data_IF_625053348306
#
_entry.id   IF_625053348306
#
_cell.length_a   1.000
_cell.length_b   1.000
_cell.length_c   1.000
_cell.angle_alpha   90.00
_cell.angle_beta   90.00
_cell.angle_gamma   90.00
#
_symmetry.space_group_name_H-M   'P 1'
#
loop_
_entity.id
_entity.type
_entity.pdbx_description
1 polymer ?
#
# COMPACT_ATOMS: atom_id res chain seq x y z
N UNK A 1 -22.11 -0.99 56.90
CA UNK A 1 -21.02 -1.37 55.60
C UNK A 1 -21.01 -1.59 54.25
N UNK A 2 -21.33 -2.59 53.98
CA UNK A 2 -22.08 -3.18 52.85
C UNK A 2 -22.35 -2.16 51.06
N UNK A 3 -23.16 -1.11 52.02
CA UNK A 3 -23.86 -0.70 50.93
C UNK A 3 -23.31 0.71 50.46
N UNK A 4 -22.18 1.04 51.91
CA UNK A 4 -21.43 2.11 51.26
C UNK A 4 -20.27 2.22 50.89
N UNK A 5 -20.17 0.68 50.35
CA UNK A 5 -19.02 0.50 49.85
C UNK A 5 -19.33 -0.16 48.53
N UNK A 6 -20.62 -0.95 48.23
CA UNK A 6 -21.11 -0.56 47.22
C UNK A 6 -21.13 0.75 46.20
N UNK A 7 -21.85 1.77 47.20
CA UNK A 7 -22.07 2.73 46.40
C UNK A 7 -20.47 3.78 46.48
N UNK A 8 -19.65 3.82 46.92
CA UNK A 8 -18.29 4.30 46.79
C UNK A 8 -17.66 3.63 45.64
N UNK A 9 -17.62 2.03 45.35
CA UNK A 9 -17.66 1.49 44.03
C UNK A 9 -18.52 1.93 42.70
N UNK A 10 -19.58 1.99 42.73
CA UNK A 10 -20.26 1.96 41.98
C UNK A 10 -20.05 3.69 41.60
N UNK A 11 -19.48 5.06 42.16
CA UNK A 11 -19.25 5.99 42.06
C UNK A 11 -18.12 6.28 41.52
N UNK A 12 -16.81 5.25 41.99
CA UNK A 12 -15.40 5.12 41.34
C UNK A 12 -15.54 4.65 39.48
N UNK A 13 -16.15 3.47 39.38
CA UNK A 13 -16.59 3.37 38.15
C UNK A 13 -17.35 4.16 37.21
N UNK A 14 -18.08 5.25 37.96
CA UNK A 14 -18.43 5.92 37.07
C UNK A 14 -17.98 7.55 36.60
N UNK A 15 -16.77 7.51 37.44
CA UNK A 15 -15.68 8.46 37.19
C UNK A 15 -14.68 7.97 36.81
N UNK A 16 -14.85 7.08 36.95
CA UNK A 16 -13.40 6.48 35.86
C UNK A 16 -14.19 6.36 34.36
N UNK A 17 -15.55 6.40 33.85
CA UNK A 17 -16.30 6.05 32.90
C UNK A 17 -16.41 7.60 32.37
N UNK A 18 -16.85 8.28 32.72
CA UNK A 18 -16.43 9.90 32.63
C UNK A 18 -14.98 10.15 32.08
N UNK A 19 -14.14 9.92 32.99
CA UNK A 19 -12.65 9.93 32.49
C UNK A 19 -12.42 9.44 31.27
N UNK A 20 -13.08 8.33 30.49
CA UNK A 20 -12.14 7.50 29.68
C UNK A 20 -13.39 8.28 28.72
N UNK A 21 -14.37 9.00 28.43
CA UNK A 21 -15.40 9.66 27.39
C UNK A 21 -14.39 11.03 27.58
N UNK A 22 -14.07 11.64 28.42
CA UNK A 22 -13.31 12.77 28.36
C UNK A 22 -11.59 12.65 27.44
N UNK A 23 -10.90 11.12 27.67
CA UNK A 23 -9.99 11.31 26.96
C UNK A 23 -10.16 10.85 25.04
N UNK A 24 -11.61 10.18 25.13
CA UNK A 24 -12.03 10.17 23.25
C UNK A 24 -12.49 11.64 22.68
N UNK A 25 -12.54 12.30 23.82
CA UNK A 25 -12.78 13.95 22.80
C UNK A 25 -11.35 14.26 21.95
N UNK A 26 -10.16 13.78 22.37
CA UNK A 26 -8.85 14.04 21.81
C UNK A 26 -8.09 13.06 21.33
N UNK A 27 -8.56 13.34 19.56
CA UNK A 27 -7.77 12.15 18.76
C UNK A 27 -6.58 12.60 18.87
N UNK A 28 -5.58 11.39 19.26
CA UNK A 28 -3.98 11.11 19.08
C UNK A 28 -3.69 10.66 17.82
N UNK A 29 -2.33 11.00 17.18
CA UNK A 29 -2.02 10.08 16.40
C UNK A 29 -1.45 8.17 16.76
N UNK A 30 -1.84 7.35 16.10
CA UNK A 30 -1.67 5.91 16.90
C UNK A 30 0.07 5.54 16.29
N UNK A 31 0.25 5.90 15.48
CA UNK A 31 1.87 5.82 15.17
C UNK A 31 2.59 7.18 15.18
N UNK A 32 4.19 7.14 14.67
CA UNK A 32 4.68 8.41 14.45
C UNK A 32 4.64 8.33 12.73
N UNK A 33 4.52 9.07 12.63
CA UNK A 33 4.44 9.47 10.92
C UNK A 33 3.81 10.98 10.50
N UNK A 34 3.68 10.93 9.19
CA UNK A 34 3.25 12.36 8.48
C UNK A 34 1.59 12.39 8.05
N UNK A 35 0.61 12.96 8.69
CA UNK A 35 -0.31 13.70 7.88
C UNK A 35 -0.26 14.04 6.48
N UNK A 36 -0.73 12.80 5.55
CA UNK A 36 -0.71 13.54 4.39
C UNK A 36 -1.89 14.00 3.86
N UNK A 37 -3.26 14.17 4.58
CA UNK A 37 -4.50 15.22 4.43
C UNK A 37 -5.33 15.40 5.48
N UNK A 38 -5.95 16.62 5.77
CA UNK A 38 -6.76 16.52 6.40
C UNK A 38 -8.33 17.22 5.85
N UNK A 39 -8.91 16.68 6.59
CA UNK A 39 -10.16 16.62 5.45
C UNK A 39 -11.27 17.08 6.45
N UNK A 40 -11.32 17.55 7.25
CA UNK A 40 -11.91 17.94 8.41
C UNK A 40 -11.37 19.69 8.77
N UNK A 41 -12.57 20.74 9.40
CA UNK A 41 -12.53 22.00 9.51
C UNK A 41 -12.54 22.14 10.30
N UNK A 42 -12.09 23.58 11.15
CA UNK A 42 -12.66 23.74 12.56
C UNK A 42 -14.35 24.18 12.35
N UNK A 43 -15.28 23.68 13.38
CA UNK A 43 -16.74 23.59 13.54
C UNK A 43 -17.58 22.62 12.65
N UNK A 44 -16.48 21.74 11.67
CA UNK A 44 -16.95 20.98 11.49
C UNK A 44 -18.02 19.80 11.94
N UNK A 45 -18.85 18.88 11.20
CA UNK A 45 -19.25 17.93 12.23
C UNK A 45 -18.39 16.86 11.79
N UNK A 46 -18.12 16.09 12.61
CA UNK A 46 -17.42 15.23 12.38
C UNK A 46 -17.98 13.50 12.97
N UNK A 47 -18.42 12.76 11.92
CA UNK A 47 -19.10 11.62 11.74
C UNK A 47 -18.50 10.90 12.96
N UNK A 48 -19.53 10.31 14.26
CA UNK A 48 -19.00 9.21 14.63
C UNK A 48 -19.25 7.87 13.99
N UNK A 49 -18.51 7.09 13.26
CA UNK A 49 -18.22 5.77 12.86
C UNK A 49 -17.22 5.64 11.53
N UNK A 50 -17.70 4.34 10.70
CA UNK A 50 -16.98 4.02 9.49
C UNK A 50 -17.58 5.30 8.64
N UNK A 51 -16.92 6.04 8.38
CA UNK A 51 -16.50 7.34 7.13
C UNK A 51 -16.46 6.45 5.68
N UNK A 52 -17.09 7.01 4.42
CA UNK A 52 -16.11 6.58 3.06
C UNK A 52 -14.69 7.07 2.81
N UNK A 53 -14.84 8.46 3.42
CA UNK A 53 -13.39 9.09 3.72
C UNK A 53 -12.79 9.35 4.86
N UNK A 54 -11.76 9.34 4.88
CA UNK A 54 -10.71 9.50 6.60
C UNK A 54 -10.84 11.08 6.83
N UNK A 55 -11.67 11.37 7.94
CA UNK A 55 -11.07 12.87 8.64
C UNK A 55 -9.85 13.37 8.38
N UNK A 56 -8.60 12.35 8.88
CA UNK A 56 -7.46 12.38 8.65
C UNK A 56 -6.63 11.33 7.98
N UNK A 57 -5.74 11.63 7.02
CA UNK A 57 -4.98 10.66 5.98
C UNK A 57 -3.34 10.67 6.51
N UNK A 58 -2.93 9.57 7.35
CA UNK A 58 -1.66 9.73 8.13
C UNK A 58 -1.00 8.64 7.79
N UNK A 59 0.41 8.39 7.85
CA UNK A 59 1.11 7.12 7.62
C UNK A 59 2.76 7.19 7.96
N UNK A 60 3.32 6.17 8.00
CA UNK A 60 4.93 6.55 8.13
C UNK A 60 5.29 6.34 6.93
N UNK A 61 6.54 7.68 6.60
CA UNK A 61 6.80 7.82 5.04
C UNK A 61 8.77 7.59 5.09
N UNK A 62 9.16 6.82 5.73
CA UNK A 62 10.58 6.39 5.74
C UNK A 62 10.88 5.18 4.44
N UNK A 63 9.40 4.46 4.36
CA UNK A 63 9.66 3.88 3.11
C UNK A 63 8.49 4.02 2.30
N UNK A 64 8.88 4.45 0.64
CA UNK A 64 7.41 3.90 0.50
C UNK A 64 7.41 2.97 -0.33
N UNK A 65 6.05 2.25 -0.53
CA UNK A 65 5.73 1.13 -0.82
C UNK A 65 5.28 1.52 -2.03
N UNK A 66 5.35 0.60 -3.30
CA UNK A 66 4.71 0.48 -4.58
C UNK A 66 3.84 -0.93 -4.72
N UNK A 67 2.97 -1.07 -5.77
CA UNK A 67 1.86 -1.91 -5.43
C UNK A 67 2.00 -2.02 -7.01
N UNK A 68 2.80 -3.20 -7.43
CA UNK A 68 2.92 -3.54 -8.95
C UNK A 68 1.96 -4.81 -9.35
N UNK A 69 1.39 -4.92 -10.15
CA UNK A 69 0.89 -5.70 -10.28
C UNK A 69 0.67 -6.38 -11.95
N UNK A 70 1.19 -7.83 -12.03
CA UNK A 70 1.84 -8.90 -13.08
C UNK A 70 0.70 -9.46 -13.55
N UNK A 71 0.62 -9.58 -14.80
CA UNK A 71 -0.24 -10.63 -15.86
C UNK A 71 0.03 -11.90 -14.85
N UNK A 72 -1.19 -12.54 -15.07
CA UNK A 72 -1.89 -13.84 -13.93
C UNK A 72 -0.54 -15.16 -14.78
N UNK A 73 -0.35 -14.66 -16.21
CA UNK A 73 0.55 -15.72 -17.16
C UNK A 73 2.00 -15.53 -16.72
N UNK A 74 2.81 -14.47 -16.55
CA UNK A 74 3.91 -14.14 -16.13
C UNK A 74 4.40 -14.75 -14.26
N UNK A 75 3.13 -14.93 -13.42
CA UNK A 75 3.18 -15.09 -12.33
C UNK A 75 3.92 -16.10 -11.80
N UNK A 76 3.95 -17.25 -12.44
CA UNK A 76 4.93 -18.23 -12.36
C UNK A 76 6.52 -18.01 -12.47
N UNK A 77 6.53 -16.83 -12.86
CA UNK A 77 8.20 -16.57 -13.02
C UNK A 77 8.59 -15.22 -11.96
N UNK A 78 7.80 -15.16 -11.24
CA UNK A 78 7.64 -13.99 -9.90
C UNK A 78 8.28 -15.03 -9.24
N UNK A 79 10.33 -14.53 -8.92
CA UNK A 79 10.99 -14.86 -7.82
C UNK A 79 11.17 -14.09 -6.80
N UNK A 80 11.74 -14.67 -5.77
CA UNK A 80 11.59 -13.57 -4.41
C UNK A 80 13.15 -13.22 -4.46
N UNK A 81 13.84 -13.43 -5.45
CA UNK A 81 15.37 -13.31 -5.61
C UNK A 81 15.31 -12.08 -6.93
N UNK A 82 14.77 -12.18 -7.86
CA UNK A 82 14.61 -11.28 -8.85
C UNK A 82 15.54 -9.79 -8.31
N UNK A 83 16.08 -9.13 -9.27
CA UNK A 83 15.97 -7.71 -9.26
C UNK A 83 15.20 -6.80 -9.65
N UNK A 84 14.67 -6.06 -8.98
CA UNK A 84 13.82 -5.73 -9.72
C UNK A 84 14.02 -4.02 -9.19
N UNK A 85 13.42 -2.91 -10.46
CA UNK A 85 13.65 -1.53 -10.43
C UNK A 85 12.31 -1.03 -11.19
N UNK A 86 11.87 0.72 -10.57
CA UNK A 86 10.63 1.40 -10.85
C UNK A 86 11.33 2.27 -11.49
N UNK A 87 10.81 2.95 -12.47
CA UNK A 87 10.56 4.37 -13.22
C UNK A 87 9.62 5.41 -13.19
N UNK A 88 9.27 6.51 -12.49
CA UNK A 88 8.15 7.25 -12.44
C UNK A 88 7.70 7.89 -13.57
N UNK A 89 6.16 7.80 -13.66
CA UNK A 89 5.98 8.07 -15.32
C UNK A 89 6.43 9.56 -15.30
N UNK A 90 7.02 9.60 -16.77
CA UNK A 90 8.08 10.90 -17.07
C UNK A 90 9.20 11.34 -17.08
N UNK A 91 9.68 10.17 -15.73
CA UNK A 91 11.29 9.99 -15.66
C UNK A 91 11.59 8.74 -16.43
N UNK A 92 11.73 8.32 -17.43
CA UNK A 92 11.79 7.26 -17.83
C UNK A 92 13.42 6.93 -17.48
N UNK A 93 14.27 7.41 -17.73
CA UNK A 93 15.78 7.38 -17.51
C UNK A 93 16.52 7.10 -16.40
N UNK A 94 15.11 7.37 -15.04
CA UNK A 94 15.75 7.25 -13.67
C UNK A 94 15.39 6.02 -13.00
N UNK A 95 16.23 5.09 -12.85
CA UNK A 95 15.93 3.25 -12.52
C UNK A 95 15.71 3.73 -10.88
N UNK A 96 15.10 3.29 -10.03
CA UNK A 96 14.79 3.44 -8.46
C UNK A 96 15.07 1.68 -8.34
N UNK A 97 16.23 1.63 -7.53
CA UNK A 97 16.30 0.00 -7.16
C UNK A 97 14.98 -0.18 -5.85
N UNK A 98 14.19 -1.55 -6.35
CA UNK A 98 12.96 -1.75 -5.58
C UNK A 98 13.75 -2.75 -4.82
N UNK A 99 13.16 -2.99 -3.49
CA UNK A 99 13.33 -4.03 -2.42
C UNK A 99 11.99 -4.79 -2.38
N UNK A 100 11.88 -6.52 -3.29
CA UNK A 100 10.43 -6.85 -3.08
C UNK A 100 10.30 -7.27 -1.14
N UNK A 101 8.93 -6.61 -0.53
CA UNK A 101 8.43 -6.92 0.60
C UNK A 101 7.97 -8.33 0.98
N UNK A 102 6.49 -8.45 -0.24
CA UNK A 102 6.10 -9.52 -0.49
C UNK A 102 5.36 -9.88 -1.96
N UNK A 103 5.15 -11.00 -1.97
CA UNK A 103 4.13 -11.14 -3.22
C UNK A 103 2.56 -11.61 -3.13
N UNK A 104 1.63 -10.81 -2.96
CA UNK A 104 0.36 -11.30 -2.36
C UNK A 104 -0.10 -12.56 -3.11
N UNK A 105 -0.60 -13.75 -2.21
CA UNK A 105 -0.40 -15.21 -2.48
C UNK A 105 -2.31 -15.18 -3.24
N UNK A 106 -3.25 -13.66 -3.26
CA UNK A 106 -4.14 -14.16 -4.17
C UNK A 106 -4.15 -13.23 -5.58
N UNK A 107 -4.54 -13.98 -6.28
CA UNK A 107 -5.08 -13.50 -7.45
C UNK A 107 -6.10 -13.11 -7.97
N UNK A 108 -6.15 -11.40 -8.55
CA UNK A 108 -7.14 -10.28 -8.21
C UNK A 108 -7.47 -9.97 -9.65
N UNK A 109 -8.73 -9.40 -9.89
CA UNK A 109 -8.96 -8.59 -11.42
C UNK A 109 -8.30 -7.45 -11.54
N UNK A 110 -7.77 -7.27 -12.48
CA UNK A 110 -7.67 -5.89 -13.07
C UNK A 110 -8.40 -4.88 -13.03
N UNK A 111 -7.87 -4.10 -11.81
CA UNK A 111 -8.40 -2.40 -11.62
C UNK A 111 -8.42 -1.97 -12.72
N UNK A 112 -7.32 -1.81 -14.04
CA UNK A 112 -6.81 -0.73 -14.50
C UNK A 112 -6.64 -1.28 -16.27
N UNK A 113 -7.97 -1.66 -16.87
CA UNK A 113 -7.71 -2.23 -18.57
C UNK A 113 -7.37 -1.25 -19.08
N UNK A 114 -5.83 -1.10 -19.59
CA UNK A 114 -5.58 -0.52 -20.19
C UNK A 114 -5.88 -0.36 -21.89
N UNK A 115 -6.94 0.24 -22.08
CA UNK A 115 -7.44 0.44 -23.73
C UNK A 115 -7.31 -0.63 -24.81
N UNK A 116 -8.00 -1.52 -25.44
CA UNK A 116 -7.71 -1.67 -26.64
C UNK A 116 -7.71 -3.42 -27.30
N UNK A 117 -6.66 -3.87 -26.10
CA UNK A 117 -6.32 -5.89 -26.78
C UNK A 117 -6.98 -6.51 -25.61
N UNK A 118 -6.72 -5.86 -24.42
CA UNK A 118 -7.26 -6.06 -22.88
C UNK A 118 -8.09 -7.25 -22.70
N UNK A 119 -8.79 -8.28 -24.03
CA UNK A 119 -9.86 -8.76 -23.46
C UNK A 119 -9.32 -10.15 -22.89
N UNK A 120 -7.98 -10.82 -22.94
CA UNK A 120 -7.64 -11.96 -22.44
C UNK A 120 -7.01 -11.56 -21.11
N UNK A 121 -5.86 -10.76 -20.58
CA UNK A 121 -5.19 -10.74 -19.40
C UNK A 121 -6.01 -10.06 -18.54
N UNK A 122 -7.60 -10.39 -17.57
CA UNK A 122 -8.38 -10.24 -16.60
C UNK A 122 -7.43 -9.99 -15.35
N UNK A 123 -6.78 -10.87 -15.42
CA UNK A 123 -6.31 -11.40 -14.24
C UNK A 123 -4.68 -10.68 -14.16
N UNK A 124 -4.53 -10.36 -12.45
CA UNK A 124 -2.84 -10.18 -11.79
C UNK A 124 -2.79 -10.67 -10.61
N UNK A 125 -1.45 -10.87 -10.27
CA UNK A 125 -0.76 -11.01 -9.16
C UNK A 125 -0.31 -9.53 -8.41
N UNK A 126 -0.13 -9.64 -7.71
CA UNK A 126 -0.14 -8.05 -6.96
C UNK A 126 1.26 -7.96 -6.19
N UNK A 127 2.26 -7.57 -6.23
CA UNK A 127 3.44 -7.62 -5.79
C UNK A 127 3.85 -6.08 -4.68
N UNK A 128 4.17 -6.04 -3.12
CA UNK A 128 4.79 -5.25 -2.75
C UNK A 128 6.22 -4.65 -2.87
N UNK A 129 6.57 -3.58 -3.27
CA UNK A 129 7.93 -3.16 -3.54
C UNK A 129 8.51 -2.58 -2.48
N UNK A 130 9.00 -1.75 -1.71
CA UNK A 130 9.98 -1.08 -1.00
C UNK A 130 10.67 -0.03 -1.84
N UNK A 131 10.83 1.25 -1.65
CA UNK A 131 12.00 2.08 -2.05
C UNK A 131 12.21 3.19 -1.20
N UNK A 132 13.75 3.83 -0.73
CA UNK A 132 13.94 5.12 -0.55
C UNK A 132 13.58 6.37 -1.01
N UNK A 133 12.47 7.36 0.15
CA UNK A 133 12.09 8.48 -1.12
C UNK A 133 13.29 9.09 -1.34
N UNK A 134 14.20 9.08 -0.54
CA UNK A 134 15.59 10.10 -0.92
C UNK A 134 16.33 9.54 -2.66
N UNK A 135 15.89 8.40 -3.26
CA UNK A 135 16.09 7.92 -4.32
C UNK A 135 14.87 8.08 -5.61
N UNK A 136 13.74 8.69 -5.31
CA UNK A 136 12.99 9.68 -5.74
C UNK A 136 12.24 10.67 -5.14
N UNK A 137 12.06 11.78 -5.46
CA UNK A 137 11.03 12.54 -5.06
C UNK A 137 9.05 11.53 -5.76
N UNK A 138 8.69 11.08 -4.98
CA UNK A 138 7.76 10.38 -5.45
C UNK A 138 6.82 10.94 -4.48
N UNK A 139 5.51 11.12 -5.23
CA UNK A 139 3.79 11.53 -4.25
C UNK A 139 3.43 10.49 -4.54
N UNK A 140 2.54 10.29 -2.71
CA UNK A 140 1.86 9.20 -2.60
C UNK A 140 0.74 8.96 -4.01
N UNK A 141 0.36 8.07 -4.35
CA UNK A 141 -0.82 7.96 -5.60
C UNK A 141 -0.04 7.66 -6.73
N UNK A 142 1.30 8.38 -6.98
CA UNK A 142 2.20 8.51 -8.27
C UNK A 142 2.55 7.34 -8.77
N UNK A 143 2.11 7.49 -9.87
CA UNK A 143 2.26 5.73 -10.93
C UNK A 143 3.25 5.39 -10.95
N UNK A 144 4.39 4.61 -11.22
CA UNK A 144 5.85 3.63 -11.34
C UNK A 144 5.55 2.55 -12.12
N UNK A 145 6.45 2.23 -13.19
CA UNK A 145 6.52 1.23 -14.04
C UNK A 145 7.52 0.54 -13.20
N UNK A 146 7.41 -0.50 -13.02
CA UNK A 146 7.96 -1.55 -12.40
C UNK A 146 8.66 -2.96 -13.11
N UNK A 147 9.63 -3.10 -13.31
CA UNK A 147 10.12 -3.92 -14.04
C UNK A 147 11.14 -4.87 -13.27
N UNK A 148 10.85 -6.70 -13.29
CA UNK A 148 11.73 -7.21 -12.19
C UNK A 148 12.32 -8.42 -13.30
N UNK A 149 13.31 -8.74 -12.88
CA UNK A 149 14.27 -9.60 -13.74
C UNK A 149 13.35 -11.06 -13.33
N UNK A 150 13.19 -11.32 -14.26
CA UNK A 150 12.57 -12.80 -14.42
C UNK A 150 13.43 -13.68 -15.50
N UNK A 151 13.33 -15.15 -15.00
CA UNK A 151 13.75 -16.53 -15.67
C UNK A 151 13.47 -15.94 -17.14
N UNK A 152 13.95 -16.50 -18.11
CA UNK A 152 13.61 -16.59 -19.53
C UNK A 152 12.88 -17.25 -19.86
N UNK A 153 12.02 -16.77 -20.64
CA UNK A 153 10.65 -17.71 -20.98
C UNK A 153 10.93 -18.85 -22.22
N UNK A 154 10.50 -19.82 -22.18
CA UNK A 154 10.69 -20.84 -23.06
C UNK A 154 10.38 -20.14 -24.70
N UNK A 155 9.72 -19.21 -25.00
CA UNK A 155 9.43 -18.66 -25.94
C UNK A 155 10.63 -18.16 -26.32
N UNK A 156 11.26 -17.01 -25.64
CA UNK A 156 12.81 -16.21 -25.95
C UNK A 156 13.94 -16.95 -25.91
N UNK A 157 14.30 -18.24 -25.69
CA UNK A 157 14.98 -19.50 -26.10
C UNK A 157 15.23 -20.05 -27.27
N UNK A 158 13.92 -20.24 -27.85
CA UNK A 158 13.84 -20.64 -29.01
C UNK A 158 14.67 -19.35 -30.19
N UNK A 159 14.24 -18.44 -29.39
CA UNK A 159 14.67 -17.17 -30.62
C UNK A 159 16.22 -16.60 -30.42
N UNK A 160 17.01 -17.40 -29.39
CA UNK A 160 18.43 -16.83 -29.28
C UNK A 160 19.37 -18.12 -30.02
N UNK A 161 18.33 -18.74 -30.72
CA UNK A 161 18.74 -20.67 -31.37
C UNK A 161 19.15 -20.36 -33.03
N UNK A 162 18.75 -19.29 -33.30
CA UNK A 162 18.46 -19.52 -34.52
C UNK A 162 18.87 -17.65 -35.53
N UNK A 163 20.61 -18.16 -34.79
CA UNK A 163 21.61 -17.31 -35.82
C UNK A 163 21.83 -18.12 -36.71
N UNK A 164 21.76 -18.10 -37.90
CA UNK A 164 22.56 -18.63 -39.18
C UNK A 164 24.47 -18.38 -38.85
N UNK A 165 24.77 -19.09 -38.76
CA UNK A 165 26.07 -18.85 -39.33
C UNK A 165 26.52 -18.75 -40.38
N UNK A 166 27.13 -17.73 -40.91
CA UNK A 166 27.71 -16.95 -42.45
C UNK A 166 29.06 -17.38 -42.50
#
# INVERSE_FOLDING_TARGET
>A
AAQARASAAAARAQAQARRVDLERLTVAAPIAGRIFRVDVRPGEYAPAGPASEPLIAMGEDARLHVRAEFDEADAARLTRSGRAYGTLRGQASRRIPLTLVRIEPQVVEKRALSGGSERVDTRVVEAIYSFDPAQAAAYLGQRMDVFVEAAPSPTQAAATTTEPAR
#
